data_IF_555262140042
#
_entry.id   IF_555262140042
#
_cell.length_a   1.000
_cell.length_b   1.000
_cell.length_c   1.000
_cell.angle_alpha   90.00
_cell.angle_beta   90.00
_cell.angle_gamma   90.00
#
_symmetry.space_group_name_H-M   'P 1'
#
loop_
_entity.id
_entity.type
_entity.pdbx_description
1 polymer ?
#
# COMPACT_ATOMS: atom_id res chain seq x y z
N UNK A 1 -7.18 14.26 9.00
CA UNK A 1 -6.26 15.48 8.48
C UNK A 1 -7.18 16.31 7.63
N UNK A 2 -6.57 17.63 7.58
CA UNK A 2 -7.55 18.18 6.53
C UNK A 2 -6.81 18.24 5.34
N UNK A 3 -7.47 18.05 4.08
CA UNK A 3 -7.30 17.64 2.81
C UNK A 3 -7.04 16.57 2.30
N UNK A 4 -6.89 15.33 3.30
CA UNK A 4 -6.99 14.05 2.88
C UNK A 4 -7.99 13.39 3.12
N UNK A 5 -8.42 12.90 1.84
CA UNK A 5 -9.77 12.13 1.52
C UNK A 5 -9.69 10.96 2.32
N UNK A 6 -10.66 10.45 2.56
CA UNK A 6 -11.01 8.97 3.69
C UNK A 6 -11.33 8.21 2.19
N UNK A 7 -10.51 7.52 2.99
CA UNK A 7 -10.40 5.47 2.08
C UNK A 7 -11.62 5.32 2.36
N UNK A 8 -11.91 4.22 1.59
CA UNK A 8 -12.76 3.23 2.21
C UNK A 8 -12.20 1.56 1.04
N UNK A 9 -13.05 0.61 1.70
CA UNK A 9 -12.36 -0.57 0.90
C UNK A 9 -13.13 -0.25 -0.62
N UNK A 10 -13.56 0.45 -1.02
CA UNK A 10 -13.61 0.52 -2.49
C UNK A 10 -12.60 1.03 -3.37
N UNK A 11 -11.66 1.77 -2.52
CA UNK A 11 -10.06 2.22 -2.99
C UNK A 11 -8.91 1.05 -2.75
N UNK A 12 -9.37 -0.11 -2.67
CA UNK A 12 -8.82 -0.50 -3.13
C UNK A 12 -7.82 -1.20 -4.30
N UNK A 13 -8.19 -0.51 -5.51
CA UNK A 13 -7.67 -0.84 -6.80
C UNK A 13 -6.63 0.40 -7.17
N UNK A 14 -7.63 1.54 -6.54
CA UNK A 14 -6.81 2.89 -6.51
C UNK A 14 -5.79 3.54 -5.58
N UNK A 15 -5.89 2.66 -4.84
CA UNK A 15 -4.62 2.95 -3.69
C UNK A 15 -3.73 1.80 -3.90
N UNK A 16 -3.55 1.07 -4.64
CA UNK A 16 -2.92 0.03 -4.73
C UNK A 16 -1.31 -0.02 -4.40
N UNK A 17 -0.76 0.68 -5.37
CA UNK A 17 0.59 1.18 -5.02
C UNK A 17 1.08 2.07 -3.35
N UNK A 18 -0.04 2.25 -3.22
CA UNK A 18 0.42 3.05 -1.65
C UNK A 18 0.24 1.94 -0.70
N UNK A 19 -1.10 0.94 -0.98
CA UNK A 19 -0.89 -0.23 -0.31
C UNK A 19 0.44 -0.90 -0.82
N UNK A 20 0.64 -1.67 -1.54
CA UNK A 20 1.63 -2.70 -1.73
C UNK A 20 2.94 -2.03 -1.17
N UNK A 21 3.02 -0.48 -1.14
CA UNK A 21 4.26 -0.26 -0.69
C UNK A 21 4.29 0.13 0.99
N UNK A 22 3.33 -0.01 1.60
CA UNK A 22 3.07 -0.04 3.39
C UNK A 22 3.05 -1.15 3.37
N UNK A 23 2.89 -2.33 2.95
CA UNK A 23 2.89 -3.84 3.04
C UNK A 23 4.64 -4.32 3.35
N UNK A 24 5.16 -3.70 2.10
CA UNK A 24 6.81 -3.94 2.44
C UNK A 24 7.68 -3.11 3.13
N UNK A 25 7.00 -1.66 3.94
CA UNK A 25 7.76 -1.54 4.34
C UNK A 25 7.54 -1.54 6.35
N UNK A 26 5.97 -1.46 6.29
CA UNK A 26 5.81 -1.75 7.35
C UNK A 26 5.53 -3.11 7.68
N UNK A 27 4.83 -4.47 6.95
CA UNK A 27 4.64 -5.97 7.05
C UNK A 27 5.52 -6.77 6.76
N UNK A 28 6.99 -6.12 6.24
CA UNK A 28 8.03 -6.97 5.35
C UNK A 28 7.04 -7.94 4.46
N UNK A 29 5.96 -7.53 3.62
CA UNK A 29 5.11 -8.46 2.85
C UNK A 29 5.23 -7.83 1.13
N UNK A 30 4.91 -8.59 0.33
CA UNK A 30 4.58 -8.54 -1.06
C UNK A 30 3.39 -8.59 -1.06
N UNK A 31 2.55 -7.42 -1.96
CA UNK A 31 1.36 -7.53 -2.01
C UNK A 31 1.25 -8.75 -3.00
N UNK A 32 1.62 -9.60 -3.94
CA UNK A 32 1.57 -10.58 -4.87
C UNK A 32 1.90 -11.61 -4.21
N UNK A 33 2.62 -11.88 -3.01
CA UNK A 33 2.40 -13.52 -1.78
C UNK A 33 0.99 -13.03 -1.08
N UNK A 34 0.34 -12.08 -0.95
CA UNK A 34 -0.95 -12.78 -0.54
C UNK A 34 -2.03 -12.99 -0.76
N UNK A 35 -2.85 -14.20 -0.13
CA UNK A 35 -4.05 -14.37 -1.06
C UNK A 35 -5.09 -13.14 -0.72
N UNK A 36 -6.31 -13.02 -1.13
CA UNK A 36 -6.93 -12.07 -1.30
C UNK A 36 -7.45 -11.99 -0.19
N UNK A 37 -8.05 -12.63 0.57
CA UNK A 37 -8.40 -12.44 1.54
C UNK A 37 -7.61 -11.93 2.88
N UNK A 38 -6.58 -12.24 2.79
CA UNK A 38 -5.35 -11.72 3.29
C UNK A 38 -5.35 -10.28 3.07
N UNK A 39 -5.35 -10.08 1.57
CA UNK A 39 -4.79 -8.53 1.66
C UNK A 39 -6.06 -7.80 1.83
N UNK A 40 -7.42 -8.07 1.78
CA UNK A 40 -8.56 -7.11 1.81
C UNK A 40 -8.36 -7.22 3.31
N UNK A 41 -7.84 -7.90 4.18
CA UNK A 41 -7.87 -7.77 5.70
C UNK A 41 -6.82 -6.91 6.15
N UNK A 42 -5.80 -6.68 5.23
CA UNK A 42 -4.80 -5.80 5.96
C UNK A 42 -5.26 -4.43 4.96
N UNK A 43 -5.27 -4.29 3.63
CA UNK A 43 -5.85 -3.30 3.50
C UNK A 43 -6.87 -2.46 4.40
N UNK A 44 -8.01 -2.89 4.72
CA UNK A 44 -8.86 -2.86 5.83
C UNK A 44 -8.07 -2.21 7.10
N UNK A 45 -6.94 -2.39 7.34
CA UNK A 45 -6.04 -1.85 8.44
C UNK A 45 -5.34 -0.22 7.98
N UNK A 46 -4.95 -0.36 6.53
CA UNK A 46 -4.35 0.24 6.12
C UNK A 46 -5.40 1.52 6.00
N UNK A 47 -6.54 1.33 5.56
CA UNK A 47 -7.99 2.33 5.54
C UNK A 47 -7.95 2.97 6.70
N UNK A 48 -7.47 2.13 7.69
CA UNK A 48 -8.01 2.96 8.79
C UNK A 48 -7.03 3.80 9.47
N UNK A 49 -5.42 3.52 9.07
CA UNK A 49 -4.59 4.25 9.39
C UNK A 49 -4.27 5.71 8.49
N UNK A 50 -4.45 5.29 6.90
CA UNK A 50 -5.01 6.37 6.21
C UNK A 50 -5.53 7.69 6.85
N UNK A 51 -7.19 7.31 7.05
CA UNK A 51 -7.91 8.12 7.59
C UNK A 51 -7.84 8.73 8.87
N UNK A 52 -6.66 8.07 9.39
CA UNK A 52 -6.58 8.16 11.20
C UNK A 52 -5.37 9.93 10.94
N UNK A 53 -4.54 9.92 9.80
CA UNK A 53 -3.28 10.43 9.29
C UNK A 53 -2.37 10.27 9.80
N UNK A 54 -2.09 8.69 9.86
CA UNK A 54 -0.93 7.76 10.80
C UNK A 54 0.01 7.69 9.98
N UNK A 55 -0.25 7.51 8.70
CA UNK A 55 1.16 6.90 7.66
C UNK A 55 1.76 8.21 6.81
N UNK A 56 2.96 7.50 6.48
CA UNK A 56 4.13 9.20 6.35
C UNK A 56 3.43 9.51 5.00
N UNK A 57 4.47 11.23 4.73
CA UNK A 57 3.74 12.07 3.74
C UNK A 57 3.38 11.31 2.28
N UNK A 58 4.67 11.02 2.24
CA UNK A 58 4.47 9.97 0.84
C UNK A 58 2.99 9.31 0.25
N UNK A 59 3.12 8.66 1.55
CA UNK A 59 1.24 7.96 1.19
C UNK A 59 0.47 9.02 0.82
N UNK A 60 0.14 9.14 1.31
CA UNK A 60 -0.56 10.67 0.85
C UNK A 60 -0.06 11.58 -0.27
N UNK A 61 0.86 11.54 -0.60
CA UNK A 61 1.49 12.43 -2.05
C UNK A 61 1.23 11.56 -3.14
N UNK A 62 0.91 10.29 -3.16
CA UNK A 62 0.83 9.37 -4.25
C UNK A 62 2.04 8.61 -4.81
N UNK A 63 2.06 7.10 -4.99
CA UNK A 63 2.94 6.44 -5.33
C UNK A 63 3.07 5.93 -6.56
N UNK A 64 3.77 6.05 -7.43
CA UNK A 64 3.62 5.71 -8.76
C UNK A 64 3.90 4.19 -9.39
N UNK A 65 4.81 3.66 -8.05
CA UNK A 65 5.06 2.15 -8.39
C UNK A 65 5.05 1.89 -7.09
N UNK A 66 4.92 0.48 -7.46
CA UNK A 66 5.01 -0.37 -5.82
C UNK A 66 5.76 -1.61 -6.03
N UNK A 67 6.51 -2.01 -5.00
CA UNK A 67 7.59 -3.28 -4.69
C UNK A 67 5.87 -4.26 -5.13
N UNK A 68 6.18 -5.48 -6.04
CA UNK A 68 5.55 -6.36 -6.13
C UNK A 68 5.94 -7.89 -6.06
N UNK A 69 7.68 -7.71 -6.20
CA UNK A 69 7.78 -9.05 -5.53
C UNK A 69 9.60 -8.88 -4.84
N UNK A 70 9.99 -9.97 -4.94
CA UNK A 70 11.43 -9.65 -4.41
C UNK A 70 12.05 -9.97 -5.23
N UNK A 71 11.81 -9.99 -6.88
CA UNK A 71 12.86 -10.20 -8.00
C UNK A 71 12.70 -8.83 -8.63
N UNK A 72 11.98 -8.24 -7.97
CA UNK A 72 11.87 -6.60 -9.39
C UNK A 72 13.23 -6.15 -9.03
N UNK A 73 14.08 -6.16 -7.84
CA UNK A 73 15.41 -5.82 -8.28
C UNK A 73 16.48 -6.08 -8.83
N UNK A 74 16.12 -7.37 -9.65
CA UNK A 74 16.80 -7.82 -10.74
C UNK A 74 16.93 -7.35 -11.86
N UNK A 75 16.09 -6.78 -11.79
CA UNK A 75 16.49 -6.43 -13.12
C UNK A 75 17.39 -5.11 -13.88
N UNK A 76 17.39 -4.53 -12.64
CA UNK A 76 18.33 -3.16 -13.04
C UNK A 76 19.40 -3.56 -13.40
N UNK A 77 19.77 -3.68 -13.71
CA UNK A 77 21.23 -4.15 -13.70
C UNK A 77 21.85 -3.94 -14.66
N UNK A 78 21.70 -3.79 -14.85
CA UNK A 78 22.47 -3.62 -15.66
C UNK A 78 22.92 -3.26 -15.81
#
# INVERSE_FOLDING_TARGET
>A
KEGIPELSMEDYFSKNNEFATWLKEEKRTYFNDLTTEAARGLFSRFVKRWNRGKLESRYYEGISTAPRTAHDWMIKRR
#
